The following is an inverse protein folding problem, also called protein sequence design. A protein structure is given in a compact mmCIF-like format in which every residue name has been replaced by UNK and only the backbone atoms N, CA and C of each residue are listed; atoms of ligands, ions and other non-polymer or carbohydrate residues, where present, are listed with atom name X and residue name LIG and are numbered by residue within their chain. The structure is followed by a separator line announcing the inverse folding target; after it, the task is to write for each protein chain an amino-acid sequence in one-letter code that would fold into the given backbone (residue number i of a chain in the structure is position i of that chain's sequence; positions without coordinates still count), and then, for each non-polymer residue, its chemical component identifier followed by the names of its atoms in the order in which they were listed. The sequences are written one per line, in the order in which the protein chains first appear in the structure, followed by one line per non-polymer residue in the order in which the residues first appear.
data_IF_321316431236
#
_entry.id   IF_321316431236
#
_cell.length_a   1.000
_cell.length_b   1.000
_cell.length_c   1.000
_cell.angle_alpha   90.00
_cell.angle_beta   90.00
_cell.angle_gamma   90.00
#
_symmetry.space_group_name_H-M   'P 1'
#
loop_
_entity.id
_entity.type
_entity.pdbx_description
1 polymer ?
#
# COMPACT_ATOMS: atom_id res chain seq x y z
N UNK A 1 1.97 78.92 0.64
CA UNK A 1 1.64 78.16 -0.70
C UNK A 1 1.81 76.48 0.28
N UNK A 2 0.88 75.93 0.18
CA UNK A 2 0.24 74.42 0.70
C UNK A 2 0.15 73.77 -0.69
N UNK A 3 1.07 73.13 -0.98
CA UNK A 3 1.81 72.11 -2.06
C UNK A 3 0.29 70.89 -2.13
N UNK A 4 -0.69 70.41 -2.95
CA UNK A 4 -1.34 69.68 -2.68
C UNK A 4 -1.26 68.38 -2.34
N UNK A 5 -1.18 67.65 -1.27
CA UNK A 5 -0.77 66.30 -0.88
C UNK A 5 -1.82 65.23 -2.06
N UNK A 6 -0.96 64.87 -2.97
CA UNK A 6 -1.50 63.76 -3.84
C UNK A 6 -2.28 62.62 -3.14
N UNK A 7 -3.41 62.93 -3.34
CA UNK A 7 -4.99 62.04 -2.83
C UNK A 7 -4.70 60.83 -3.30
N UNK A 8 -4.23 60.71 -4.95
CA UNK A 8 -3.96 59.13 -5.21
C UNK A 8 -3.01 58.19 -4.03
N UNK A 9 -1.85 58.66 -3.60
CA UNK A 9 -1.21 57.79 -3.17
C UNK A 9 -1.57 56.53 -2.08
N UNK A 10 -2.41 57.10 -1.13
CA UNK A 10 -3.04 56.34 -0.15
C UNK A 10 -3.96 55.18 -0.60
N UNK A 11 -4.89 55.75 -1.84
CA UNK A 11 -5.97 54.47 -2.83
C UNK A 11 -4.83 53.76 -3.47
N UNK A 12 -3.56 53.64 -3.97
CA UNK A 12 -2.98 53.09 -4.68
C UNK A 12 -1.99 52.10 -3.61
N UNK A 13 -1.55 52.31 -1.90
CA UNK A 13 -1.31 51.79 -1.31
C UNK A 13 -2.18 50.54 -0.82
N UNK A 14 -3.40 51.15 -0.42
CA UNK A 14 -4.55 49.96 -0.40
C UNK A 14 -4.48 49.06 -0.93
N UNK A 15 -4.60 49.56 -2.44
CA UNK A 15 -5.20 48.67 -3.49
C UNK A 15 -4.07 47.77 -3.57
N UNK A 16 -2.72 48.10 -3.75
CA UNK A 16 -1.70 47.27 -3.61
C UNK A 16 -1.26 46.09 -3.01
N UNK A 17 -1.79 46.51 -1.21
CA UNK A 17 -1.67 45.60 -0.46
C UNK A 17 -2.99 44.61 -0.32
N UNK A 18 -4.18 45.07 -0.76
CA UNK A 18 -5.23 44.01 -1.15
C UNK A 18 -5.09 42.71 -1.95
N UNK A 19 -4.49 43.64 -3.07
CA UNK A 19 -4.16 42.92 -4.06
C UNK A 19 -2.87 41.83 -3.97
N UNK A 20 -2.00 42.04 -2.77
CA UNK A 20 -1.07 41.56 -2.60
C UNK A 20 -0.79 40.23 -1.66
N UNK A 21 -1.89 40.77 -0.52
CA UNK A 21 -2.94 40.01 0.44
C UNK A 21 -3.62 38.62 -0.34
N UNK A 22 -4.25 39.27 -1.39
CA UNK A 22 -4.85 37.92 -2.45
C UNK A 22 -4.15 37.48 -2.61
N UNK A 23 -3.46 37.39 -3.79
CA UNK A 23 -2.43 36.92 -4.00
C UNK A 23 -1.76 35.91 -3.82
N UNK A 24 -1.12 36.35 -2.21
CA UNK A 24 -0.19 35.06 -1.47
C UNK A 24 -1.44 34.01 -0.91
N UNK A 25 -2.17 34.59 -0.32
CA UNK A 25 -3.59 33.36 -0.34
C UNK A 25 -3.82 32.32 -1.39
N UNK A 26 -4.09 32.56 -2.54
CA UNK A 26 -3.94 32.19 -3.64
C UNK A 26 -2.79 31.18 -4.22
N UNK A 27 -1.77 31.52 -3.95
CA UNK A 27 -0.32 30.77 -3.69
C UNK A 27 -0.57 29.77 -2.99
N UNK A 28 -0.58 30.10 -1.76
CA UNK A 28 -0.79 29.53 -0.48
C UNK A 28 -1.90 28.06 -0.71
N UNK A 29 -3.35 28.55 -1.04
CA UNK A 29 -3.96 27.45 -1.81
C UNK A 29 -3.32 26.85 -2.53
N UNK A 30 -2.82 27.04 -3.91
CA UNK A 30 -2.10 26.67 -4.68
C UNK A 30 -1.40 25.21 -4.43
N UNK A 31 -0.37 26.16 -3.61
CA UNK A 31 0.64 25.04 -2.75
C UNK A 31 0.47 23.86 -2.39
N UNK A 32 -0.45 24.27 -1.52
CA UNK A 32 -1.06 22.86 -0.28
C UNK A 32 -2.19 22.09 -1.75
N UNK A 33 -2.86 22.35 -2.29
CA UNK A 33 -3.12 21.32 -3.46
C UNK A 33 -2.47 20.69 -3.91
N UNK A 34 -1.10 21.49 -4.80
CA UNK A 34 -0.20 20.76 -5.46
C UNK A 34 0.69 19.47 -4.13
N UNK A 35 0.79 19.77 -3.19
CA UNK A 35 1.30 18.64 -2.03
C UNK A 35 0.41 18.39 -2.36
N UNK A 36 -0.43 18.12 -1.92
CA UNK A 36 -1.93 17.26 -1.61
C UNK A 36 -1.80 16.15 -2.70
N UNK A 37 -2.04 16.50 -4.11
CA UNK A 37 -1.71 16.22 -4.97
C UNK A 37 -0.73 15.30 -5.19
N UNK A 38 0.74 16.13 -5.06
CA UNK A 38 2.01 15.35 -5.00
C UNK A 38 1.97 13.98 -4.34
N UNK A 39 1.85 14.42 -3.06
CA UNK A 39 1.24 13.03 -1.95
C UNK A 39 0.39 12.09 -2.30
N UNK A 40 -0.58 12.41 -2.71
CA UNK A 40 -1.59 11.57 -3.67
C UNK A 40 -1.08 10.44 -4.50
N UNK A 41 -0.35 11.14 -5.87
CA UNK A 41 0.13 10.65 -7.06
C UNK A 41 1.64 9.63 -6.31
N UNK A 42 2.11 10.41 -5.05
CA UNK A 42 3.17 9.30 -4.74
C UNK A 42 2.38 8.03 -4.19
N UNK A 43 1.78 8.24 -3.55
CA UNK A 43 0.76 7.16 -2.86
C UNK A 43 0.76 6.23 -3.98
N UNK A 44 0.13 6.61 -4.62
CA UNK A 44 -0.42 6.00 -6.00
C UNK A 44 0.82 5.41 -6.78
N UNK A 45 2.53 5.87 -6.81
CA UNK A 45 3.11 5.66 -7.80
C UNK A 45 3.43 4.16 -6.84
N UNK A 46 3.33 4.23 -5.61
CA UNK A 46 3.83 2.98 -4.90
C UNK A 46 2.94 2.00 -4.78
N UNK A 47 1.80 1.98 -4.61
CA UNK A 47 0.68 1.16 -5.04
C UNK A 47 1.23 0.15 -6.50
N UNK A 48 1.10 1.14 -7.30
CA UNK A 48 1.21 0.61 -9.40
C UNK A 48 3.17 -0.25 -9.30
N UNK A 49 4.27 0.48 -8.17
CA UNK A 49 5.19 -0.25 -8.20
C UNK A 49 5.00 -1.59 -7.82
N UNK A 50 4.04 -2.52 -6.39
CA UNK A 50 3.25 -3.29 -6.28
C UNK A 50 3.09 -3.83 -7.25
N UNK A 51 1.86 -3.47 -7.92
CA UNK A 51 1.13 -4.26 -9.39
C UNK A 51 2.25 -4.50 -9.97
N UNK A 52 2.81 -3.46 -10.56
CA UNK A 52 4.23 -3.93 -11.59
C UNK A 52 5.09 -4.41 -11.27
N UNK A 53 5.62 -4.90 -10.20
CA UNK A 53 6.47 -6.19 -9.28
C UNK A 53 5.78 -7.63 -9.47
N UNK A 54 4.24 -7.38 -9.00
CA UNK A 54 3.23 -8.82 -9.15
C UNK A 54 3.54 -8.92 -10.48
N UNK A 55 3.54 -8.47 -11.67
CA UNK A 55 3.16 -8.28 -12.88
C UNK A 55 4.64 -8.67 -14.12
N UNK A 56 6.23 -8.67 -13.39
CA UNK A 56 7.00 -8.38 -13.90
C UNK A 56 7.64 -10.10 -13.79
N UNK A 57 7.73 -10.25 -15.39
CA UNK A 57 8.09 -11.45 -16.24
C UNK A 57 9.34 -12.54 -15.51
N UNK A 58 10.58 -11.74 -14.54
CA UNK A 58 11.25 -12.11 -13.45
C UNK A 58 10.60 -12.54 -12.24
N UNK A 59 9.76 -11.71 -11.65
CA UNK A 59 8.78 -12.35 -10.64
C UNK A 59 7.94 -13.47 -11.43
N UNK A 60 7.64 -13.75 -12.19
CA UNK A 60 6.61 -15.08 -12.81
C UNK A 60 7.22 -16.56 -12.62
N UNK A 61 8.40 -16.53 -12.69
CA UNK A 61 9.03 -17.88 -11.73
C UNK A 61 8.64 -18.15 -10.42
N UNK A 62 8.92 -17.00 -9.35
CA UNK A 62 8.38 -17.37 -7.93
C UNK A 62 7.07 -17.13 -7.91
N UNK A 63 6.16 -16.08 -8.65
CA UNK A 63 4.57 -16.38 -8.47
C UNK A 63 3.93 -17.30 -9.43
N UNK A 64 4.61 -17.93 -9.96
CA UNK A 64 4.23 -19.36 -10.97
C UNK A 64 4.12 -20.59 -9.36
N UNK A 65 5.69 -20.59 -9.32
CA UNK A 65 5.93 -21.63 -7.81
C UNK A 65 4.97 -21.20 -7.07
N UNK A 66 4.88 -19.93 -6.36
CA UNK A 66 3.78 -19.68 -5.22
C UNK A 66 2.70 -20.21 -5.41
N UNK A 67 2.27 -19.47 -6.61
CA UNK A 67 0.75 -20.37 -7.50
C UNK A 67 0.30 -21.79 -6.94
N UNK A 68 1.91 -22.37 -7.69
CA UNK A 68 1.60 -23.94 -7.30
C UNK A 68 1.46 -24.36 -5.81
N UNK A 69 2.24 -23.96 -5.68
CA UNK A 69 2.32 -24.20 -3.92
C UNK A 69 0.93 -23.91 -3.35
N UNK A 70 0.17 -22.78 -3.62
CA UNK A 70 -1.28 -22.56 -3.51
C UNK A 70 -2.27 -23.13 -3.48
N UNK A 71 -2.13 -23.69 -4.93
CA UNK A 71 -2.65 -24.61 -5.35
C UNK A 71 -2.70 -26.33 -4.64
N UNK A 72 -1.73 -26.46 -3.97
CA UNK A 72 -1.18 -28.17 -3.54
C UNK A 72 -1.94 -27.95 -2.28
N UNK A 73 -1.55 -26.44 -1.62
CA UNK A 73 -2.69 -26.59 -0.24
C UNK A 73 -3.69 -26.14 -0.52
N UNK A 74 -4.52 -25.74 -1.48
CA UNK A 74 -5.97 -25.89 -1.65
C UNK A 74 -6.74 -27.36 -1.58
N UNK A 75 -5.74 -28.29 -2.33
CA UNK A 75 -6.04 -29.51 -2.21
C UNK A 75 -5.78 -30.44 -1.13
N UNK A 76 -5.08 -30.06 -0.02
CA UNK A 76 -4.86 -30.55 1.09
C UNK A 76 -5.93 -29.94 2.55
N UNK A 77 -6.42 -31.16 2.76
CA UNK A 77 -7.68 -30.81 3.37
C UNK A 77 -7.68 -30.38 4.96
N UNK A 78 -6.10 -30.28 6.02
CA UNK A 78 -5.97 -30.23 7.13
C UNK A 78 -4.76 -29.16 7.05
N UNK A 79 -4.32 -28.94 8.53
CA UNK A 79 -3.16 -27.87 8.36
C UNK A 79 -1.56 -28.97 8.68
N UNK A 80 -1.89 -29.82 9.08
CA UNK A 80 -0.69 -31.29 9.42
C UNK A 80 -0.50 -31.52 7.60
N UNK A 81 -1.57 -31.81 7.18
CA UNK A 81 -1.01 -32.25 5.39
C UNK A 81 0.27 -30.90 4.76
N UNK A 82 -0.92 -29.91 4.95
CA UNK A 82 -0.22 -28.37 4.38
C UNK A 82 0.93 -28.36 4.88
N UNK A 83 1.00 -28.84 6.81
CA UNK A 83 2.70 -28.14 6.57
C UNK A 83 3.49 -29.26 6.48
N UNK A 84 3.20 -30.74 6.11
CA UNK A 84 3.88 -31.78 5.94
C UNK A 84 4.25 -31.43 4.23
N UNK A 85 3.93 -30.79 3.98
CA UNK A 85 3.75 -31.05 2.01
C UNK A 85 5.22 -29.79 1.92
N UNK A 86 5.04 -28.63 2.94
CA UNK A 86 5.88 -27.88 3.07
C UNK A 86 7.56 -27.83 3.45
N UNK A 87 6.96 -28.37 4.31
CA UNK A 87 8.42 -29.83 5.09
C UNK A 87 9.26 -30.34 4.41
N UNK A 88 8.82 -31.05 3.39
CA UNK A 88 8.89 -32.10 2.58
C UNK A 88 10.04 -31.42 1.43
N UNK A 89 9.89 -30.18 1.22
CA UNK A 89 10.90 -28.97 0.10
C UNK A 89 11.03 -28.00 0.80
N UNK A 90 11.86 -27.51 1.30
CA UNK A 90 12.40 -25.86 1.82
C UNK A 90 12.35 -25.20 0.40
N UNK A 91 12.33 -25.35 -0.76
CA UNK A 91 12.13 -24.40 -1.88
C UNK A 91 10.47 -24.44 -1.98
N UNK A 92 9.98 -24.73 -1.87
CA UNK A 92 8.56 -24.72 -1.64
C UNK A 92 7.82 -23.87 -0.88
N UNK A 93 8.85 -24.08 0.61
CA UNK A 93 8.78 -23.09 1.85
C UNK A 93 8.77 -21.46 1.49
N UNK A 94 9.99 -21.72 0.86
CA UNK A 94 10.50 -20.43 0.43
C UNK A 94 9.75 -19.84 -0.36
N UNK A 95 9.77 -20.15 -1.49
CA UNK A 95 8.84 -19.98 -2.84
C UNK A 95 7.31 -18.86 -1.95
N UNK A 96 6.46 -20.23 -1.07
CA UNK A 96 5.40 -19.77 -0.80
C UNK A 96 5.66 -18.14 0.44
N UNK A 97 6.18 -18.41 0.98
CA UNK A 97 6.95 -17.07 1.99
C UNK A 97 7.22 -16.34 1.19
N UNK A 98 8.04 -16.20 0.29
CA UNK A 98 8.18 -15.05 -0.37
C UNK A 98 6.93 -14.26 -1.24
N UNK A 99 5.82 -14.93 -1.59
CA UNK A 99 4.11 -14.27 -2.09
C UNK A 99 3.96 -13.95 -0.93
N UNK A 100 3.58 -14.49 0.59
CA UNK A 100 2.95 -14.27 1.43
C UNK A 100 3.40 -12.50 1.65
N UNK A 101 4.93 -12.71 1.84
CA UNK A 101 6.05 -10.96 2.44
C UNK A 101 5.27 -10.11 1.09
N UNK A 102 5.14 -10.30 0.08
CA UNK A 102 4.62 -9.24 -1.16
C UNK A 102 3.20 -9.10 0.09
N UNK A 103 2.40 -9.58 0.49
CA UNK A 103 1.62 -9.07 1.28
C UNK A 103 1.47 -8.43 2.39
N UNK A 104 2.45 -8.89 3.32
CA UNK A 104 2.80 -8.34 4.55
C UNK A 104 3.31 -7.04 4.00
N UNK A 105 4.08 -7.06 2.93
CA UNK A 105 4.70 -5.26 2.64
C UNK A 105 3.80 -4.54 2.28
N UNK A 106 2.71 -5.07 1.13
CA UNK A 106 1.72 -3.87 0.61
C UNK A 106 0.94 -3.75 2.26
N UNK A 107 0.64 -4.21 2.96
CA UNK A 107 -0.23 -4.61 3.89
C UNK A 107 0.63 -3.29 5.36
N UNK A 108 1.96 -3.13 5.18
CA UNK A 108 2.66 -2.16 5.86
C UNK A 108 2.54 -0.91 5.00
N UNK A 109 2.73 -0.80 4.03
CA UNK A 109 2.89 0.56 3.42
C UNK A 109 1.40 0.86 3.21
N UNK A 110 0.34 0.45 3.13
CA UNK A 110 -0.90 0.66 3.28
C UNK A 110 -1.35 1.77 4.56
N UNK A 111 -0.72 0.50 5.70
CA UNK A 111 -0.72 1.09 6.98
C UNK A 111 0.06 2.35 7.73
N UNK A 112 0.87 2.45 6.57
CA UNK A 112 1.82 3.85 7.00
C UNK A 112 1.46 4.57 6.18
N UNK A 113 0.53 4.58 4.91
CA UNK A 113 -0.14 6.01 4.14
C UNK A 113 0.75 6.66 3.01
N UNK A 114 1.78 5.20 2.86
CA UNK A 114 2.96 5.17 1.31
C UNK A 114 1.95 4.75 0.34
N UNK A 115 0.83 3.66 0.22
CA UNK A 115 0.76 3.12 -0.66
C UNK A 115 -0.77 3.81 -0.51
N UNK A 116 -1.29 3.75 -1.87
CA UNK A 116 -2.49 4.08 -2.40
C UNK A 116 -3.57 2.88 -2.04
N UNK A 117 -4.66 2.60 -1.15
CA UNK A 117 -4.95 1.57 -0.67
C UNK A 117 -6.02 1.04 -2.08
N UNK A 118 -6.61 1.85 -2.08
CA UNK A 118 -8.09 1.24 -2.86
C UNK A 118 -7.46 1.30 -4.27
N UNK A 119 -6.43 2.07 -4.86
CA UNK A 119 -5.61 1.41 -6.09
C UNK A 119 -4.90 -0.12 -5.70
N UNK A 120 -4.59 -0.19 -4.80
CA UNK A 120 -4.14 -1.83 -4.43
C UNK A 120 -4.93 -2.88 -4.63
N UNK A 121 -6.22 -2.16 -3.54
CA UNK A 121 -7.22 -3.15 -3.69
C UNK A 121 -8.10 -3.67 -4.68
N UNK A 122 -7.81 -2.57 -5.86
CA UNK A 122 -8.93 -2.98 -7.29
C UNK A 122 -7.73 -4.13 -7.83
N UNK A 123 -6.65 -4.20 -7.52
CA UNK A 123 -5.75 -4.89 -7.98
C UNK A 123 -5.78 -6.87 -7.50
N UNK A 124 -5.24 -6.16 -6.37
CA UNK A 124 -4.83 -7.26 -5.13
C UNK A 124 -6.10 -7.75 -4.34
N UNK A 125 -7.44 -7.53 -4.34
CA UNK A 125 -8.61 -7.69 -3.37
C UNK A 125 -8.65 -9.41 -3.30
N UNK A 126 -8.53 -10.15 -4.70
CA UNK A 126 -9.15 -11.29 -4.87
C UNK A 126 -8.23 -12.01 -4.37
N UNK A 127 -6.91 -11.57 -4.49
CA UNK A 127 -5.43 -12.71 -4.52
C UNK A 127 -5.21 -12.56 -3.09
N UNK A 128 -5.28 -11.47 -2.59
CA UNK A 128 -5.39 -11.43 -0.99
C UNK A 128 -6.03 -12.23 -0.39
N UNK A 129 -7.37 -12.22 -0.29
CA UNK A 129 -8.61 -13.32 0.18
C UNK A 129 -8.33 -14.47 -0.17
N UNK A 130 -8.22 -14.79 -1.68
CA UNK A 130 -7.56 -16.15 -1.92
C UNK A 130 -6.58 -16.94 -0.95
N UNK A 131 -5.71 -16.22 -1.05
CA UNK A 131 -4.23 -16.63 -0.45
C UNK A 131 -4.35 -16.59 1.12
N UNK A 132 -4.95 -15.64 1.54
CA UNK A 132 -5.65 -16.09 3.23
C UNK A 132 -6.46 -16.96 3.38
N UNK A 133 -6.93 -16.94 2.74
CA UNK A 133 -7.80 -18.61 2.76
C UNK A 133 -7.51 -19.92 2.75
N UNK A 134 -6.57 -19.96 2.08
CA UNK A 134 -5.36 -21.25 1.85
C UNK A 134 -4.88 -21.05 3.01
N UNK A 135 -3.93 -19.75 3.50
CA UNK A 135 -2.66 -20.36 4.21
C UNK A 135 -3.19 -20.09 5.37
N UNK A 136 -4.17 -19.69 5.96
CA UNK A 136 -4.36 -18.98 7.41
C UNK A 136 -3.90 -19.98 8.11
N UNK A 137 -4.42 -21.81 7.89
CA UNK A 137 -3.80 -22.56 8.73
C UNK A 137 -2.66 -22.78 9.35
N UNK A 138 -1.96 -22.94 8.14
CA UNK A 138 -0.31 -22.92 7.86
C UNK A 138 0.34 -21.88 8.86
N UNK A 139 -0.37 -20.58 8.56
CA UNK A 139 0.20 -19.22 9.31
C UNK A 139 -0.13 -19.58 10.48
N UNK A 140 -1.23 -19.58 11.21
CA UNK A 140 -1.23 -20.05 12.72
C UNK A 140 -0.56 -20.96 13.91
N UNK A 141 -0.67 -22.21 12.81
CA UNK A 141 0.14 -23.47 13.48
C UNK A 141 1.70 -23.39 13.72
N UNK A 142 2.09 -22.18 12.33
CA UNK A 142 3.67 -21.12 12.23
C UNK A 142 3.84 -20.55 13.61
N UNK A 143 3.37 -19.35 13.50
CA UNK A 143 3.15 -18.92 15.12
C UNK A 143 3.13 -19.21 16.03
N UNK A 144 2.22 -20.49 16.56
CA UNK A 144 2.51 -21.05 17.27
C UNK A 144 3.51 -21.87 17.64
N UNK A 145 4.05 -22.48 16.91
CA UNK A 145 5.46 -23.30 16.79
C UNK A 145 6.91 -22.70 17.15
N UNK A 146 6.85 -21.06 16.53
CA UNK A 146 8.00 -20.62 16.53
C UNK A 146 7.79 -19.23 17.72
N UNK A 147 6.89 -19.41 18.56
CA UNK A 147 6.47 -18.06 19.63
C UNK A 147 6.57 -17.05 19.24
N UNK A 148 6.05 -17.13 17.60
CA UNK A 148 6.31 -15.30 16.63
C UNK A 148 4.83 -14.74 16.56
N UNK A 149 3.75 -14.48 17.12
CA UNK A 149 2.64 -14.17 16.91
C UNK A 149 2.64 -12.91 15.92
N UNK A 150 3.29 -12.41 15.80
CA UNK A 150 3.63 -11.17 14.59
C UNK A 150 4.01 -11.47 13.44
N UNK A 151 4.43 -12.74 12.93
CA UNK A 151 4.50 -13.34 11.93
C UNK A 151 3.34 -13.23 10.69
N UNK A 152 3.77 -12.44 9.88
CA UNK A 152 2.35 -12.46 8.55
C UNK A 152 1.55 -11.54 9.15
N UNK A 153 1.08 -10.93 10.55
CA UNK A 153 0.13 -10.26 10.48
C UNK A 153 -0.19 -8.75 10.11
N UNK A 154 0.26 -8.09 9.21
CA UNK A 154 0.15 -7.26 8.58
C UNK A 154 -0.75 -7.91 7.77
N UNK A 155 -0.73 -8.47 7.24
CA UNK A 155 -1.45 -9.86 5.85
C UNK A 155 -2.55 -10.06 6.83
N UNK A 156 -2.50 -10.61 7.38
CA UNK A 156 -3.68 -10.98 8.40
C UNK A 156 -4.99 -9.28 8.33
N UNK A 157 -4.15 -8.42 8.71
CA UNK A 157 -5.03 -7.26 9.03
C UNK A 157 -5.46 -6.82 7.74
N UNK A 158 -4.81 -6.59 6.24
CA UNK A 158 -4.71 -6.55 5.37
C UNK A 158 -6.66 -7.44 4.68
N UNK A 159 -6.27 -8.66 5.19
CA UNK A 159 -7.42 -9.64 4.42
C UNK A 159 -8.61 -9.30 5.74
N UNK A 160 -8.62 -8.82 6.87
CA UNK A 160 -9.73 -8.18 7.52
C UNK A 160 -10.20 -7.09 6.92
N UNK A 161 -9.84 -6.25 6.26
CA UNK A 161 -10.15 -4.76 6.30
C UNK A 161 -10.89 -5.26 4.63
N UNK A 162 -10.41 -5.96 3.58
CA UNK A 162 -10.61 -6.27 2.60
C UNK A 162 -12.04 -7.36 2.41
N UNK A 163 -11.87 -8.23 2.92
CA UNK A 163 -12.98 -9.29 3.47
C UNK A 163 -14.51 -8.57 3.36
N UNK A 164 -14.54 -7.70 3.44
CA UNK A 164 -16.11 -6.64 3.26
C UNK A 164 -15.93 -5.86 2.03
#
# INVERSE_FOLDING_TARGET
FILGQESWRPTLIFTAAVFGGAGALIAAVNALDSRIAQGQQARMAVSLDFINRWNDPQFFHAKRNGREVVSELRQRQTPDEQMKYLQEDRVRYSNLLDVLNVFEGLSGAIQMGIADEETAKRFFRSIVLEYWHVTQGFIKQRRAERQNARMLRDFEWLFNRWRD
#
